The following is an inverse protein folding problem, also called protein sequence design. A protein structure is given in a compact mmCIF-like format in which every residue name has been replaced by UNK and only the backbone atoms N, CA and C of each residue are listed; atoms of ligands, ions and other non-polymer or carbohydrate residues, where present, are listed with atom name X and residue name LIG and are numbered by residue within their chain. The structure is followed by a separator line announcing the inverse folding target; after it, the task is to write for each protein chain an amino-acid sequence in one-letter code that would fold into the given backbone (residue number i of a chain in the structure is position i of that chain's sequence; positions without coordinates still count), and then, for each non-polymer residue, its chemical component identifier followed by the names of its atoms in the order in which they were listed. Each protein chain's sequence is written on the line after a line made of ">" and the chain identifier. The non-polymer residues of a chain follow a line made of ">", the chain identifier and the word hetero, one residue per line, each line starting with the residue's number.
data_IF_881532844480
#
_entry.id   IF_881532844480
#
_cell.length_a   1.000
_cell.length_b   1.000
_cell.length_c   1.000
_cell.angle_alpha   90.00
_cell.angle_beta   90.00
_cell.angle_gamma   90.00
#
_symmetry.space_group_name_H-M   'P 1'
#
loop_
_entity.id
_entity.type
_entity.pdbx_description
1 polymer ?
#
# COMPACT_ATOMS: atom_id res chain seq x y z
N UNK A 1 -13.76 -2.81 8.67
CA UNK A 1 -12.97 -2.24 10.07
C UNK A 1 -11.21 -1.99 8.80
N UNK A 2 -10.68 -0.61 10.04
CA UNK A 2 -9.36 -0.34 9.50
C UNK A 2 -8.42 -1.02 9.64
N UNK A 3 -7.59 -1.28 8.69
CA UNK A 3 -6.22 -2.79 8.95
C UNK A 3 -5.24 -1.30 10.06
N UNK A 4 -4.63 -2.03 10.71
CA UNK A 4 -3.38 -1.44 11.44
C UNK A 4 -2.24 -1.53 10.06
N UNK A 5 -0.84 -1.03 10.67
CA UNK A 5 0.55 -0.94 9.70
C UNK A 5 0.88 -2.48 9.19
N UNK A 6 0.92 -3.21 10.83
CA UNK A 6 1.33 -4.97 10.09
C UNK A 6 0.38 -5.53 9.21
N UNK A 7 -1.12 -5.12 9.25
CA UNK A 7 -1.88 -5.86 7.93
C UNK A 7 -1.71 -5.23 7.05
N UNK A 8 -1.34 -4.01 6.59
CA UNK A 8 -0.98 -3.42 5.58
C UNK A 8 -0.13 -3.86 4.36
N UNK A 9 1.08 -3.80 5.73
CA UNK A 9 2.52 -4.43 5.03
C UNK A 9 2.49 -6.09 4.53
N UNK A 10 1.34 -7.10 5.26
CA UNK A 10 1.50 -8.06 4.94
C UNK A 10 0.32 -8.08 3.54
N UNK A 11 -0.47 -6.74 3.46
CA UNK A 11 -0.78 -7.11 1.75
C UNK A 11 0.17 -6.39 1.12
N UNK A 12 0.36 -5.78 1.44
CA UNK A 12 1.74 -5.19 0.64
C UNK A 12 2.70 -6.25 -0.13
N UNK A 13 2.87 -7.14 0.93
CA UNK A 13 3.41 -8.19 0.19
C UNK A 13 3.30 -9.72 -0.26
N UNK A 14 1.37 -9.76 -0.05
CA UNK A 14 1.33 -10.16 -1.22
C UNK A 14 1.21 -9.89 -2.48
N UNK A 15 0.77 -8.18 -2.39
CA UNK A 15 0.81 -7.12 -3.95
C UNK A 15 1.60 -7.75 -4.51
N UNK A 16 3.09 -7.46 -4.35
CA UNK A 16 4.48 -7.37 -4.68
C UNK A 16 4.98 -8.68 -5.21
N UNK A 17 4.21 -10.11 -4.42
CA UNK A 17 4.35 -11.55 -4.92
C UNK A 17 3.45 -12.12 -5.90
N UNK A 18 2.45 -10.74 -6.09
CA UNK A 18 1.27 -11.83 -6.89
C UNK A 18 0.44 -12.65 -6.71
N UNK A 19 0.49 -12.73 -5.48
CA UNK A 19 -0.58 -13.67 -4.97
C UNK A 19 -1.73 -13.09 -5.21
N UNK A 20 -2.76 -14.15 -4.89
CA UNK A 20 -4.31 -14.33 -5.37
C UNK A 20 -4.73 -13.88 -6.81
N UNK A 21 -6.05 -14.17 -6.75
CA UNK A 21 -6.77 -13.36 -8.21
C UNK A 21 -6.55 -12.16 -8.41
N UNK A 22 -6.72 -11.53 -9.48
CA UNK A 22 -7.03 -9.91 -9.69
C UNK A 22 -8.06 -9.57 -8.64
N UNK A 23 -9.47 -10.11 -9.04
CA UNK A 23 -9.92 -10.01 -7.69
C UNK A 23 -9.87 -9.59 -6.33
N UNK A 24 -9.35 -11.00 -5.95
CA UNK A 24 -8.70 -10.70 -4.57
C UNK A 24 -7.27 -9.51 -4.30
N UNK A 25 -6.51 -9.11 -4.88
CA UNK A 25 -5.51 -8.07 -5.04
C UNK A 25 -6.08 -6.73 -5.37
N UNK A 26 -7.45 -6.86 -6.24
CA UNK A 26 -8.43 -5.45 -5.76
C UNK A 26 -8.96 -5.47 -4.78
N UNK A 27 -9.53 -6.16 -3.72
CA UNK A 27 -10.20 -6.63 -2.95
C UNK A 27 -8.87 -5.49 -1.43
N UNK A 28 -7.89 -6.50 -1.88
CA UNK A 28 -6.71 -5.97 -1.29
C UNK A 28 -6.05 -4.22 -0.73
N UNK A 29 -5.62 -4.05 -2.04
CA UNK A 29 -5.98 -2.61 -2.83
C UNK A 29 -7.28 -1.66 -2.04
N UNK A 30 -8.42 -1.94 -2.06
CA UNK A 30 -9.58 -1.22 -1.13
C UNK A 30 -9.30 -1.22 0.11
N UNK A 31 -9.02 -2.50 0.69
CA UNK A 31 -8.71 -2.30 2.23
C UNK A 31 -7.97 -1.80 2.68
N UNK A 32 -6.53 -1.82 1.70
CA UNK A 32 -5.53 -0.57 1.99
C UNK A 32 -5.94 0.91 1.79
N UNK A 33 -6.67 1.17 0.66
CA UNK A 33 -7.36 2.61 -0.14
C UNK A 33 -8.22 3.16 1.91
N UNK A 34 -9.20 2.01 1.98
CA UNK A 34 -10.08 2.86 3.33
C UNK A 34 -9.27 2.54 4.68
N UNK A 35 -8.23 2.87 4.58
CA UNK A 35 -7.44 2.15 5.88
C UNK A 35 -6.33 3.87 6.22
N UNK A 36 -5.67 4.51 5.38
CA UNK A 36 -4.61 5.19 5.77
C UNK A 36 -4.82 6.05 4.05
N UNK A 37 -4.43 7.41 5.06
CA UNK A 37 -4.90 8.69 3.84
C UNK A 37 -4.05 8.96 2.79
N UNK A 38 -2.64 7.97 2.32
CA UNK A 38 -1.33 8.05 1.92
C UNK A 38 -1.49 6.64 0.91
N UNK A 39 -2.60 5.75 0.57
CA UNK A 39 -3.11 4.70 -0.29
C UNK A 39 -2.64 4.83 -1.63
N UNK A 40 -2.98 6.27 -2.06
CA UNK A 40 -2.61 6.41 -3.14
C UNK A 40 -1.43 6.64 -3.79
N UNK A 41 -0.50 6.48 -2.68
CA UNK A 41 1.11 6.47 -2.81
C UNK A 41 1.30 5.34 -2.88
N UNK A 42 0.96 4.49 -1.85
CA UNK A 42 1.29 3.22 -1.26
C UNK A 42 0.87 2.61 -3.28
N UNK A 43 -0.01 2.62 -3.97
CA UNK A 43 -0.43 2.29 -5.09
C UNK A 43 0.53 2.61 -6.41
N UNK A 44 0.87 4.16 -6.11
CA UNK A 44 1.95 4.19 -6.96
C UNK A 44 3.19 3.77 -6.83
N UNK A 45 3.75 3.33 -5.37
CA UNK A 45 5.11 2.55 -5.50
C UNK A 45 5.27 1.31 -6.21
N UNK A 46 4.03 0.50 -5.86
CA UNK A 46 3.77 -0.93 -6.40
C UNK A 46 3.73 -0.60 -7.83
N UNK A 47 2.65 -0.38 -8.46
CA UNK A 47 2.82 -0.41 -10.02
C UNK A 47 3.26 0.44 -10.97
N UNK A 48 3.61 1.77 -10.34
CA UNK A 48 3.93 2.48 -11.17
C UNK A 48 5.87 3.11 -10.92
N UNK A 49 6.09 3.08 -9.69
CA UNK A 49 7.82 3.06 -9.49
C UNK A 49 8.68 1.77 -10.01
N UNK A 50 9.63 2.45 -10.57
CA UNK A 50 11.08 1.09 -10.37
C UNK A 50 11.38 1.06 -9.39
N UNK A 51 11.43 1.40 -8.02
CA UNK A 51 11.97 1.30 -6.89
C UNK A 51 11.33 -0.29 -6.21
N UNK A 52 12.72 -1.14 -6.17
CA UNK A 52 12.64 -2.43 -5.33
C UNK A 52 12.54 -1.61 -4.04
N UNK A 53 11.79 -1.83 -3.14
CA UNK A 53 11.70 -1.51 -1.68
C UNK A 53 11.19 -2.84 -1.66
N UNK A 54 11.52 -3.28 0.23
CA UNK A 54 10.84 -4.35 1.10
C UNK A 54 9.49 -3.71 1.30
N UNK A 55 8.71 -4.72 1.38
CA UNK A 55 6.88 -4.19 1.94
C UNK A 55 6.84 -2.64 3.15
N UNK A 56 7.78 -3.46 4.33
CA UNK A 56 8.12 -2.17 5.08
C UNK A 56 8.10 -0.88 4.31
N UNK A 57 9.75 -0.60 3.93
CA UNK A 57 9.95 0.34 3.44
C UNK A 57 8.92 1.04 2.63
N UNK A 58 8.25 0.09 1.68
CA UNK A 58 7.14 0.93 0.74
C UNK A 58 6.38 1.64 1.53
N UNK A 59 5.77 0.90 2.57
CA UNK A 59 4.83 1.92 3.63
C UNK A 59 5.46 2.93 4.23
N UNK A 60 6.53 2.71 4.83
CA UNK A 60 7.15 3.53 5.33
C UNK A 60 7.62 5.07 4.46
N UNK A 61 8.16 4.75 3.49
CA UNK A 61 7.95 5.70 2.25
C UNK A 61 6.65 6.48 1.78
N UNK A 62 6.10 5.48 1.75
CA UNK A 62 4.11 6.01 1.15
C UNK A 62 4.02 6.97 2.51
N UNK A 63 4.37 6.69 3.88
CA UNK A 63 3.18 7.63 4.52
C UNK A 63 4.72 9.12 4.87
N UNK A 64 5.12 8.49 4.93
CA UNK A 64 7.00 10.32 4.99
C UNK A 64 6.55 11.11 3.44
N UNK A 65 6.05 10.49 2.65
CA UNK A 65 6.14 11.29 1.06
C UNK A 65 4.55 11.72 1.17
N UNK A 66 3.57 11.45 2.09
CA UNK A 66 2.34 11.88 2.14
C UNK A 66 2.62 13.23 3.06
N UNK A 67 2.65 14.18 2.15
CA UNK A 67 2.64 15.12 3.12
C UNK A 67 0.91 15.87 3.28
N UNK A 68 0.53 16.07 4.07
CA UNK A 68 -0.59 16.29 3.84
C UNK A 68 -0.71 18.06 3.72
N UNK A 69 -1.45 18.28 2.68
CA UNK A 69 -1.70 19.74 2.31
C UNK A 69 -2.89 20.17 3.39
N UNK A 70 -1.61 20.90 4.31
CA UNK A 70 -2.34 21.88 5.47
C UNK A 70 -3.17 22.92 4.13
N UNK A 71 -4.43 22.79 4.31
CA UNK A 71 -5.02 23.99 3.34
C UNK A 71 -5.86 24.91 4.63
#
# INVERSE_FOLDING_TARGET
>A
MKLNEIEIIQLIEKLQKGEGTDSQQEEWMNEIFQSVPFAGKIYQLLFLSDETLSPAELFQKAKNEHKPIIL
#
